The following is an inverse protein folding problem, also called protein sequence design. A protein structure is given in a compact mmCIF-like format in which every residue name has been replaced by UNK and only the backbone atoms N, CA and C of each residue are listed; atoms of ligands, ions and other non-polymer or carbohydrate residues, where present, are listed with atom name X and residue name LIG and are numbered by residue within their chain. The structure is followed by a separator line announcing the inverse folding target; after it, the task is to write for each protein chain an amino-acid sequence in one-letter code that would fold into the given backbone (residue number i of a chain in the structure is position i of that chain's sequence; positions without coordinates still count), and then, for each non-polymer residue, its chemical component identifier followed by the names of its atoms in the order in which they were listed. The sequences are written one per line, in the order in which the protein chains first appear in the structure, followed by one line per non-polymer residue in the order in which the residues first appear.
data_IF_332762706143
#
_entry.id   IF_332762706143
#
_cell.length_a   1.000
_cell.length_b   1.000
_cell.length_c   1.000
_cell.angle_alpha   90.00
_cell.angle_beta   90.00
_cell.angle_gamma   90.00
#
_symmetry.space_group_name_H-M   'P 1'
#
loop_
_entity.id
_entity.type
_entity.pdbx_description
1 polymer ?
#
# COMPACT_ATOMS: atom_id res chain seq x y z
N UNK A 1 -67.50 12.09 -2.23
CA UNK A 1 -66.25 12.14 -1.77
C UNK A 1 -64.89 11.03 -2.03
N UNK A 2 -65.43 10.94 -3.22
CA UNK A 2 -63.90 10.18 -3.55
C UNK A 2 -63.22 11.49 -4.91
N UNK A 3 -63.22 12.36 -5.14
CA UNK A 3 -62.15 13.36 -5.92
C UNK A 3 -61.04 13.07 -4.85
N UNK A 4 -61.29 13.46 -3.75
CA UNK A 4 -60.03 13.42 -2.80
C UNK A 4 -58.98 12.62 -2.76
N UNK A 5 -59.34 11.42 -2.82
CA UNK A 5 -59.12 9.81 -2.53
C UNK A 5 -57.86 9.79 -3.81
N UNK A 6 -57.72 10.13 -4.96
CA UNK A 6 -56.90 10.29 -6.04
C UNK A 6 -55.68 10.87 -6.19
N UNK A 7 -56.16 12.46 -5.61
CA UNK A 7 -55.09 13.41 -5.42
C UNK A 7 -53.87 13.39 -4.29
N UNK A 8 -54.55 12.38 -3.35
CA UNK A 8 -53.48 11.77 -1.84
C UNK A 8 -52.41 11.26 -2.50
N UNK A 9 -53.45 10.06 -3.45
CA UNK A 9 -52.58 8.93 -3.93
C UNK A 9 -51.62 9.17 -5.21
N UNK A 10 -52.33 10.63 -5.82
CA UNK A 10 -50.64 10.81 -6.87
C UNK A 10 -49.55 12.05 -6.18
N UNK A 11 -49.99 12.63 -4.94
CA UNK A 11 -49.28 12.76 -4.03
C UNK A 11 -47.96 12.34 -3.26
N UNK A 12 -48.84 10.95 -2.97
CA UNK A 12 -47.83 9.85 -2.02
C UNK A 12 -46.49 9.32 -3.30
N UNK A 13 -47.51 9.07 -4.37
CA UNK A 13 -46.52 8.52 -5.53
C UNK A 13 -45.00 9.23 -6.02
N UNK A 14 -45.54 10.83 -5.83
CA UNK A 14 -44.49 11.82 -6.38
C UNK A 14 -43.60 12.25 -5.21
N UNK A 15 -44.31 12.07 -3.99
CA UNK A 15 -43.34 11.82 -2.86
C UNK A 15 -42.43 10.87 -2.62
N UNK A 16 -42.65 9.47 -3.07
CA UNK A 16 -41.47 8.12 -3.06
C UNK A 16 -41.04 8.16 -4.27
N UNK A 17 -41.13 8.84 -5.94
CA UNK A 17 -39.95 8.86 -6.60
C UNK A 17 -39.29 10.24 -6.45
N UNK A 18 -39.41 11.14 -5.56
CA UNK A 18 -38.46 12.22 -5.04
C UNK A 18 -37.36 11.61 -3.95
N UNK A 19 -37.29 10.63 -3.68
CA UNK A 19 -36.09 10.12 -3.44
C UNK A 19 -34.59 10.06 -3.91
N UNK A 20 -34.77 11.79 -4.58
CA UNK A 20 -33.14 11.39 -4.98
C UNK A 20 -31.91 10.27 -4.28
N UNK A 21 -31.21 9.78 -4.54
CA UNK A 21 -30.60 8.70 -4.15
C UNK A 21 -29.73 9.78 -4.47
N UNK A 22 -29.17 9.99 -3.26
CA UNK A 22 -27.86 11.14 -2.73
C UNK A 22 -26.62 9.46 -3.06
N UNK A 23 -26.54 10.30 -4.46
CA UNK A 23 -25.44 8.96 -5.27
C UNK A 23 -23.96 9.80 -3.81
N UNK A 24 -23.85 9.02 -2.81
CA UNK A 24 -22.61 8.87 -1.87
C UNK A 24 -21.82 8.00 -2.65
N UNK A 25 -20.95 8.97 -3.36
CA UNK A 25 -19.79 8.26 -3.88
C UNK A 25 -18.86 7.65 -2.80
N UNK A 26 -19.37 5.80 -3.23
CA UNK A 26 -18.04 5.24 -1.89
C UNK A 26 -16.82 5.83 -2.67
N UNK A 27 -15.93 7.04 -1.76
CA UNK A 27 -14.98 6.98 -1.70
C UNK A 27 -13.93 5.70 -1.00
N UNK A 28 -13.93 4.78 -1.94
CA UNK A 28 -13.01 3.93 -1.19
C UNK A 28 -11.62 4.23 -1.03
N UNK A 29 -11.25 4.24 0.06
CA UNK A 29 -10.14 4.66 0.78
C UNK A 29 -8.99 5.06 0.40
N UNK A 30 -8.81 6.38 -0.26
CA UNK A 30 -7.68 6.83 -1.12
C UNK A 30 -6.78 7.54 -0.10
N UNK A 31 -6.95 7.39 0.92
CA UNK A 31 -6.09 8.47 1.84
C UNK A 31 -4.50 7.38 1.74
N UNK A 32 -3.68 8.50 2.40
CA UNK A 32 -2.38 7.73 2.24
C UNK A 32 -2.06 6.90 4.23
N UNK A 33 -2.12 5.28 3.84
CA UNK A 33 -2.22 4.64 4.97
C UNK A 33 -0.67 3.43 4.73
N UNK A 34 -0.83 3.03 5.79
CA UNK A 34 0.13 2.15 6.39
C UNK A 34 -0.32 0.58 6.07
N UNK A 35 -0.18 0.13 5.07
CA UNK A 35 -1.62 -1.00 4.79
C UNK A 35 0.18 -2.85 5.09
N UNK A 36 -0.80 -4.00 5.17
CA UNK A 36 0.10 -4.80 5.42
C UNK A 36 0.17 -5.78 3.89
N UNK A 37 1.29 -6.19 3.68
CA UNK A 37 1.77 -7.16 2.25
C UNK A 37 1.72 -8.32 2.65
N UNK A 38 2.33 -9.01 1.78
CA UNK A 38 3.28 -10.21 1.70
C UNK A 38 4.32 -10.27 0.70
N UNK A 39 5.30 -10.46 0.75
CA UNK A 39 6.70 -10.36 0.57
C UNK A 39 7.24 -12.08 0.22
N UNK A 40 7.56 -12.27 -0.91
CA UNK A 40 8.30 -13.58 -0.69
C UNK A 40 10.08 -13.19 -0.56
N UNK A 41 10.51 -14.08 0.61
CA UNK A 41 12.35 -13.50 0.36
C UNK A 41 13.01 -14.69 0.30
N UNK A 42 14.07 -14.48 -0.39
CA UNK A 42 15.09 -15.57 -0.76
C UNK A 42 16.59 -14.80 -0.77
N UNK A 43 17.58 -15.71 0.54
CA UNK A 43 18.94 -15.36 0.47
C UNK A 43 19.76 -16.68 0.14
N UNK A 44 20.64 -15.84 -0.41
CA UNK A 44 21.85 -17.19 -0.67
C UNK A 44 22.85 -16.81 0.33
N UNK A 45 23.90 -17.97 0.14
CA UNK A 45 25.16 -18.25 1.46
C UNK A 45 26.10 -18.82 0.48
N UNK A 46 26.83 -17.76 0.26
CA UNK A 46 28.36 -18.47 -0.21
C UNK A 46 29.84 -18.43 0.73
N UNK A 47 30.14 -19.31 0.19
CA UNK A 47 31.11 -19.85 1.34
C UNK A 47 32.55 -18.90 0.50
N UNK A 48 33.69 -18.74 1.60
CA UNK A 48 34.96 -18.21 0.97
C UNK A 48 35.34 -18.45 0.01
N UNK A 49 35.33 -19.68 -1.13
CA UNK A 49 35.66 -19.59 -2.09
C UNK A 49 34.49 -19.33 -3.31
N UNK A 50 33.28 -18.83 -2.74
CA UNK A 50 32.29 -18.44 -3.98
C UNK A 50 31.09 -19.48 -3.99
N UNK A 51 31.20 -20.58 -3.71
CA UNK A 51 30.85 -21.55 -3.91
C UNK A 51 29.01 -21.50 -2.70
N UNK A 52 27.89 -22.33 -3.69
CA UNK A 52 26.15 -21.92 -3.12
C UNK A 52 26.60 -23.04 -1.59
N UNK A 53 26.60 -22.39 -0.43
CA UNK A 53 26.07 -22.93 0.50
C UNK A 53 24.96 -23.71 0.97
N UNK A 54 24.14 -22.82 0.94
CA UNK A 54 22.89 -22.77 1.32
C UNK A 54 21.95 -21.51 0.18
N UNK A 55 20.65 -22.06 -0.12
CA UNK A 55 19.38 -21.04 0.00
C UNK A 55 18.33 -21.18 0.95
N UNK A 56 18.00 -19.72 1.69
CA UNK A 56 16.67 -19.85 2.68
C UNK A 56 15.84 -19.33 2.08
N UNK A 57 14.70 -19.51 1.98
CA UNK A 57 13.04 -18.70 1.35
C UNK A 57 11.91 -18.89 2.89
N UNK A 58 11.23 -18.21 2.70
CA UNK A 58 9.86 -17.31 3.20
C UNK A 58 9.30 -16.18 2.56
N UNK A 59 7.68 -16.53 2.60
CA UNK A 59 6.94 -15.72 2.81
C UNK A 59 6.23 -14.80 4.26
N UNK A 60 6.45 -13.42 4.01
CA UNK A 60 6.63 -12.61 5.16
C UNK A 60 5.51 -11.37 4.72
N UNK A 61 4.75 -11.34 6.03
CA UNK A 61 3.83 -10.26 5.88
C UNK A 61 4.93 -8.74 6.22
N UNK A 62 4.89 -7.85 5.88
CA UNK A 62 5.47 -6.75 5.75
C UNK A 62 4.65 -5.69 5.51
N UNK A 63 4.86 -4.61 5.91
CA UNK A 63 4.04 -3.46 5.79
C UNK A 63 4.38 -2.64 4.55
N UNK A 64 3.65 -1.81 3.76
CA UNK A 64 3.84 -0.97 2.77
C UNK A 64 2.78 0.23 2.73
N UNK A 65 3.87 1.56 2.33
CA UNK A 65 2.53 2.58 2.27
C UNK A 65 1.94 2.65 0.64
N UNK A 66 0.37 2.96 0.80
CA UNK A 66 -0.43 2.86 -0.33
C UNK A 66 -1.48 4.19 -0.06
N UNK A 67 -2.02 4.59 -0.80
CA UNK A 67 -3.07 5.82 -1.12
C UNK A 67 -3.09 6.54 -1.90
N UNK A 68 -3.48 7.72 -2.32
CA UNK A 68 -3.26 9.23 -2.96
C UNK A 68 -2.99 9.92 -2.17
N UNK A 69 -2.75 11.18 -2.75
CA UNK A 69 -2.25 12.56 -1.97
C UNK A 69 -2.58 13.62 -2.76
N UNK A 70 -3.35 14.45 -2.53
CA UNK A 70 -3.72 16.35 -2.93
C UNK A 70 -2.85 16.80 -3.89
N UNK A 71 -2.49 16.54 -5.03
CA UNK A 71 -1.49 17.12 -5.65
C UNK A 71 -2.47 18.56 -6.73
N UNK A 72 -1.51 19.33 -7.07
CA UNK A 72 -2.25 20.74 -7.55
C UNK A 72 -1.37 21.34 -8.71
N UNK A 73 -1.42 21.45 -9.79
CA UNK A 73 -0.80 22.45 -10.88
C UNK A 73 -1.68 23.86 -11.19
N UNK A 74 -0.83 24.67 -11.45
CA UNK A 74 -1.55 26.19 -11.59
C UNK A 74 -0.09 26.91 -12.58
N UNK A 75 -0.77 27.48 -13.66
CA UNK A 75 -0.12 28.08 -14.65
C UNK A 75 0.76 29.33 -13.71
N UNK A 76 1.67 29.27 -14.13
CA UNK A 76 2.72 30.22 -13.69
C UNK A 76 4.14 30.42 -14.35
N UNK A 77 3.98 31.63 -14.76
CA UNK A 77 5.35 32.30 -15.32
C UNK A 77 6.28 32.95 -14.50
N UNK A 78 6.58 32.46 -13.52
CA UNK A 78 7.41 32.37 -12.66
C UNK A 78 8.76 31.28 -12.67
N UNK A 79 7.72 29.83 -13.57
CA UNK A 79 8.41 28.34 -13.52
C UNK A 79 8.70 28.10 -15.34
N UNK A 80 10.10 27.64 -15.11
CA UNK A 80 10.33 27.56 -16.87
C UNK A 80 9.77 26.29 -17.43
N UNK A 81 8.61 25.74 -16.98
CA UNK A 81 7.61 24.59 -16.96
C UNK A 81 6.70 26.08 -17.18
N UNK A 82 5.85 26.62 -17.11
CA UNK A 82 4.72 27.44 -17.17
C UNK A 82 3.96 27.21 -16.52
N UNK A 83 4.03 26.15 -15.35
CA UNK A 83 3.17 25.47 -14.19
C UNK A 83 4.34 25.38 -12.90
N UNK A 84 3.55 26.30 -12.19
CA UNK A 84 3.94 25.73 -10.57
C UNK A 84 3.16 24.33 -10.09
N UNK A 85 3.80 23.59 -9.83
CA UNK A 85 3.84 21.95 -9.19
C UNK A 85 3.31 21.86 -7.85
N UNK A 86 2.47 21.70 -7.47
CA UNK A 86 2.67 21.01 -5.41
C UNK A 86 1.87 19.42 -5.89
N UNK A 87 3.03 18.97 -5.98
CA UNK A 87 3.06 17.71 -6.16
C UNK A 87 3.18 16.87 -4.55
N UNK A 88 2.29 15.68 -4.45
CA UNK A 88 2.65 15.35 -3.13
C UNK A 88 2.89 13.42 -3.32
N UNK A 89 3.48 12.87 -2.81
CA UNK A 89 3.10 11.29 -2.63
C UNK A 89 3.13 10.58 -1.50
N UNK A 90 2.58 9.78 -0.97
CA UNK A 90 2.33 8.59 -0.13
C UNK A 90 3.33 8.18 0.01
N UNK A 91 4.53 8.12 1.39
CA UNK A 91 5.79 7.70 1.74
C UNK A 91 5.50 7.38 3.07
N UNK A 92 6.64 6.38 3.57
CA UNK A 92 7.56 5.96 4.98
C UNK A 92 7.73 7.40 5.64
N UNK A 93 7.10 7.59 6.75
CA UNK A 93 7.67 8.44 7.95
C UNK A 93 8.96 7.91 8.13
N UNK A 94 8.96 7.00 8.82
CA UNK A 94 10.07 6.11 9.38
C UNK A 94 10.33 4.69 8.88
N UNK A 95 11.30 3.94 8.88
CA UNK A 95 11.56 2.79 8.81
C UNK A 95 11.91 2.11 10.22
N UNK A 96 11.54 1.10 10.11
CA UNK A 96 11.22 -0.30 11.39
C UNK A 96 12.01 -1.02 11.53
N UNK A 97 13.38 -1.73 11.76
CA UNK A 97 13.83 -2.90 11.79
C UNK A 97 13.89 -4.11 12.06
N UNK A 98 13.62 -5.23 11.87
CA UNK A 98 12.88 -6.39 11.91
C UNK A 98 13.72 -7.34 11.83
N UNK A 99 14.60 -8.49 12.49
CA UNK A 99 14.79 -9.44 11.83
C UNK A 99 13.86 -10.63 12.00
N UNK A 100 13.98 -11.16 10.45
CA UNK A 100 13.16 -12.20 10.23
C UNK A 100 13.82 -13.55 10.22
N UNK A 101 13.84 -14.88 10.34
CA UNK A 101 14.37 -15.97 10.33
C UNK A 101 13.12 -16.90 9.01
N UNK A 102 14.65 -16.99 8.13
CA UNK A 102 14.02 -17.99 7.09
C UNK A 102 14.07 -19.14 7.54
N UNK A 103 13.05 -20.26 6.88
CA UNK A 103 12.96 -21.87 7.77
C UNK A 103 12.61 -22.48 5.91
N UNK A 104 12.75 -22.36 5.08
CA UNK A 104 13.03 -23.33 4.21
C UNK A 104 14.51 -23.47 3.58
N UNK A 105 15.15 -23.58 3.92
CA UNK A 105 16.13 -24.01 3.68
C UNK A 105 16.77 -25.18 2.47
N UNK A 106 17.61 -25.05 1.96
CA UNK A 106 18.15 -26.13 0.70
C UNK A 106 19.51 -25.74 0.71
N UNK A 107 20.55 -26.92 -0.19
CA UNK A 107 21.20 -26.96 -0.62
C UNK A 107 21.79 -26.43 -2.19
N UNK A 108 22.49 -26.59 -2.75
CA UNK A 108 22.79 -26.31 -3.64
C UNK A 108 22.23 -27.53 -4.55
N UNK A 109 22.07 -28.50 -4.28
CA UNK A 109 21.21 -30.18 -4.92
C UNK A 109 19.68 -29.79 -4.73
N UNK A 110 18.98 -28.64 -3.91
CA UNK A 110 17.85 -28.43 -3.80
C UNK A 110 17.79 -28.93 -2.73
N UNK A 111 18.43 -30.17 -2.09
CA UNK A 111 17.66 -30.83 -0.73
C UNK A 111 17.41 -29.89 0.29
N UNK A 112 16.62 -30.06 1.40
CA UNK A 112 16.47 -29.63 2.92
C UNK A 112 17.37 -29.63 3.48
N UNK A 113 17.72 -28.85 4.30
CA UNK A 113 18.69 -28.63 5.03
C UNK A 113 18.38 -28.69 6.74
N UNK A 114 18.62 -29.78 7.29
CA UNK A 114 18.63 -29.82 8.59
C UNK A 114 19.94 -29.28 10.02
N UNK A 115 18.85 -29.48 11.06
CA UNK A 115 20.04 -29.06 12.16
C UNK A 115 20.08 -27.43 11.96
N UNK A 116 21.97 -26.62 12.56
CA UNK A 116 22.12 -25.36 12.38
C UNK A 116 22.30 -24.62 11.47
N UNK A 117 22.03 -25.17 9.96
CA UNK A 117 21.76 -24.95 8.52
C UNK A 117 20.47 -24.26 8.39
N UNK A 118 19.17 -25.02 9.16
CA UNK A 118 17.71 -25.35 8.72
C UNK A 118 17.12 -23.75 8.69
N UNK A 119 18.01 -22.71 8.93
CA UNK A 119 17.70 -21.54 9.08
C UNK A 119 18.38 -20.54 9.15
N UNK A 120 17.76 -19.38 8.12
CA UNK A 120 18.73 -17.92 8.50
C UNK A 120 18.19 -16.72 8.89
N UNK A 121 19.05 -16.20 9.30
CA UNK A 121 18.29 -14.68 9.77
C UNK A 121 18.21 -13.56 8.62
N UNK A 122 17.88 -12.86 8.93
CA UNK A 122 17.49 -11.28 7.37
C UNK A 122 16.84 -10.44 7.79
N UNK A 123 18.47 -9.31 8.13
CA UNK A 123 17.23 -7.67 8.93
C UNK A 123 16.62 -7.32 7.72
N UNK A 124 15.13 -7.05 7.93
CA UNK A 124 14.40 -6.05 7.07
C UNK A 124 14.06 -4.60 7.53
N UNK A 125 13.59 -3.69 6.75
CA UNK A 125 13.24 -2.53 7.22
C UNK A 125 11.77 -2.71 6.34
N UNK A 126 10.68 -2.09 7.52
CA UNK A 126 9.54 -2.08 6.74
C UNK A 126 9.09 -0.49 7.52
N UNK A 127 8.37 0.03 6.42
CA UNK A 127 7.61 1.48 6.97
C UNK A 127 6.67 1.08 8.13
N UNK A 128 6.52 1.64 9.28
CA UNK A 128 5.85 1.75 10.39
C UNK A 128 4.93 3.05 10.55
N UNK A 129 5.00 4.03 9.63
CA UNK A 129 3.94 5.15 9.12
C UNK A 129 4.07 5.29 7.68
N UNK A 130 3.12 6.02 7.62
CA UNK A 130 3.00 6.15 6.33
C UNK A 130 2.17 7.73 5.66
N UNK A 131 2.78 8.75 4.98
CA UNK A 131 2.29 10.09 4.87
C UNK A 131 2.74 10.99 3.62
N UNK A 132 1.77 12.22 2.68
CA UNK A 132 2.06 12.47 2.04
C UNK A 132 3.36 13.79 2.24
N UNK A 133 4.03 13.21 1.48
CA UNK A 133 5.39 14.00 0.90
C UNK A 133 5.17 15.00 0.25
N UNK A 134 6.08 16.10 -0.07
CA UNK A 134 6.25 16.97 -1.48
C UNK A 134 7.23 15.96 -2.20
N UNK A 135 6.90 15.65 -3.27
CA UNK A 135 8.19 15.06 -4.60
C UNK A 135 8.87 15.38 -4.69
N UNK A 136 10.03 14.79 -5.03
CA UNK A 136 11.57 15.10 -5.05
C UNK A 136 12.50 15.66 -3.65
N UNK A 137 11.90 15.86 -2.82
CA UNK A 137 12.50 15.80 -1.77
C UNK A 137 13.12 14.70 -0.90
N UNK A 138 14.57 14.16 -1.32
CA UNK A 138 15.63 13.61 -0.84
C UNK A 138 15.96 13.45 0.44
N UNK A 139 15.84 15.27 1.33
CA UNK A 139 16.63 15.09 2.15
C UNK A 139 15.95 14.22 3.58
N UNK A 140 15.23 13.32 3.28
CA UNK A 140 14.56 12.27 4.15
C UNK A 140 15.39 10.72 3.97
#
# INVERSE_FOLDING_TARGET
MWWCRGVVVVVVVVMAVLQADTVVGRNYGMECETLPSTIHISKEEYDDTGRLVRVCEEDVAVNKCEGACVSKVQPSVNTPSGFLKDCRCCREVHLRARDITLTHCYDGDGARLTGGKATQQVKLREPADCQCFKCGDSTR
#
